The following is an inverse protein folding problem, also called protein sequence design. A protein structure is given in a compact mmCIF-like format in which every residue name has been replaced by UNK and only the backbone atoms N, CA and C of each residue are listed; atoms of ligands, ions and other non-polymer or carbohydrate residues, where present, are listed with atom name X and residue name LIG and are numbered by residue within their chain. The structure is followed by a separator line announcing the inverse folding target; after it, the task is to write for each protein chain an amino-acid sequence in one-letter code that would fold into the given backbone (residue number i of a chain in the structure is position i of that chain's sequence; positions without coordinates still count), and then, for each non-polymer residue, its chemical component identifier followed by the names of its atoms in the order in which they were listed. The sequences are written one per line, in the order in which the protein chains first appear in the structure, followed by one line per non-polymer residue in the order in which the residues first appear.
data_IF_826241992992
#
_entry.id   IF_826241992992
#
_cell.length_a   1.000
_cell.length_b   1.000
_cell.length_c   1.000
_cell.angle_alpha   90.00
_cell.angle_beta   90.00
_cell.angle_gamma   90.00
#
_symmetry.space_group_name_H-M   'P 1'
#
loop_
_entity.id
_entity.type
_entity.pdbx_description
1 polymer ?
#
# COMPACT_ATOMS: atom_id res chain seq x y z
N UNK A 1 13.43 -14.39 -16.67
CA UNK A 1 11.97 -13.95 -16.34
C UNK A 1 12.00 -12.66 -15.09
N UNK A 2 11.81 -11.62 -15.33
CA UNK A 2 11.24 -10.44 -14.67
C UNK A 2 10.36 -10.42 -13.95
N UNK A 3 10.05 -11.60 -12.66
CA UNK A 3 8.75 -10.94 -12.34
C UNK A 3 8.68 -9.47 -11.77
N UNK A 4 7.73 -8.52 -11.88
CA UNK A 4 7.37 -7.48 -11.36
C UNK A 4 6.92 -7.67 -9.83
N UNK A 5 7.25 -7.60 -9.08
CA UNK A 5 7.49 -7.57 -7.61
C UNK A 5 7.41 -5.73 -7.40
N UNK A 6 6.18 -5.82 -6.82
CA UNK A 6 5.87 -4.59 -6.12
C UNK A 6 5.76 -4.97 -4.11
N UNK A 7 6.36 -4.21 -3.48
CA UNK A 7 6.28 -4.39 -2.27
C UNK A 7 5.82 -2.87 -1.16
N UNK A 8 5.79 -3.78 0.12
CA UNK A 8 4.90 -2.36 0.76
C UNK A 8 5.40 -2.87 2.20
N UNK A 9 5.31 -1.83 3.04
CA UNK A 9 6.10 -2.45 4.83
C UNK A 9 4.88 -1.58 5.09
N UNK A 10 3.92 -2.56 5.78
CA UNK A 10 3.17 -1.81 7.22
C UNK A 10 3.51 -1.63 8.54
N UNK A 11 3.44 -0.51 8.93
CA UNK A 11 3.07 -0.35 10.25
C UNK A 11 1.84 0.23 11.01
N UNK A 12 2.10 -0.83 12.49
CA UNK A 12 0.68 -0.32 13.06
C UNK A 12 1.29 0.70 14.56
N UNK A 13 0.55 1.83 14.53
CA UNK A 13 1.68 2.56 15.91
C UNK A 13 -0.52 2.70 16.37
N UNK A 14 -0.33 1.50 17.51
CA UNK A 14 -1.33 1.57 18.80
C UNK A 14 -0.96 3.19 19.53
N UNK A 15 -2.00 4.10 19.58
CA UNK A 15 -1.88 5.28 20.36
C UNK A 15 -2.55 4.98 21.51
N UNK A 16 -1.86 5.02 22.92
CA UNK A 16 -2.48 4.69 24.11
C UNK A 16 -3.54 5.86 24.59
N UNK A 17 -4.80 5.27 23.92
CA UNK A 17 -6.34 6.60 24.05
C UNK A 17 -6.90 5.33 24.67
N UNK A 18 -8.22 6.10 25.67
CA UNK A 18 -9.03 4.67 25.77
C UNK A 18 -10.18 4.37 24.81
N UNK A 19 -9.90 4.94 23.57
CA UNK A 19 -10.86 4.10 22.41
C UNK A 19 -9.31 3.66 21.23
N UNK A 20 -9.81 2.99 20.70
CA UNK A 20 -9.05 2.19 19.95
C UNK A 20 -8.41 2.77 18.42
N UNK A 21 -7.27 3.69 18.64
CA UNK A 21 -6.80 4.78 18.17
C UNK A 21 -5.69 4.24 17.40
N UNK A 22 -5.67 3.28 16.39
CA UNK A 22 -4.43 3.00 15.92
C UNK A 22 -4.01 3.65 14.88
N UNK A 23 -2.64 3.94 13.93
CA UNK A 23 -2.93 4.55 12.90
C UNK A 23 -1.69 3.66 12.20
N UNK A 24 -2.27 3.10 10.68
CA UNK A 24 -1.34 2.56 9.67
C UNK A 24 -0.84 3.40 8.92
N UNK A 25 0.60 2.74 9.17
CA UNK A 25 1.52 3.75 7.84
C UNK A 25 2.13 2.83 7.07
N UNK A 26 1.93 2.67 5.68
CA UNK A 26 1.78 1.91 4.41
C UNK A 26 2.95 2.83 4.13
N UNK A 27 4.27 2.04 3.51
CA UNK A 27 5.50 2.27 2.91
C UNK A 27 5.75 1.40 1.42
N UNK A 28 5.36 2.32 0.45
CA UNK A 28 5.77 1.82 -1.01
C UNK A 28 7.08 1.88 -1.36
N UNK A 29 7.99 0.24 -1.47
CA UNK A 29 9.41 0.21 -0.80
C UNK A 29 10.01 0.80 -2.03
N UNK A 30 9.54 0.35 -3.60
CA UNK A 30 9.89 0.88 -4.71
C UNK A 30 9.80 2.35 -5.15
N UNK A 31 8.68 3.01 -4.71
CA UNK A 31 8.80 4.45 -4.52
C UNK A 31 9.08 5.36 -3.72
N UNK A 32 8.91 4.78 -2.69
CA UNK A 32 9.91 5.42 -0.87
C UNK A 32 8.42 6.08 -0.70
N UNK A 33 7.23 6.34 -0.70
CA UNK A 33 5.97 7.10 -0.38
C UNK A 33 5.65 6.54 0.45
N UNK A 34 5.45 7.13 1.97
CA UNK A 34 4.76 7.27 3.27
C UNK A 34 3.45 7.38 3.24
N UNK A 35 2.16 6.59 3.28
CA UNK A 35 1.01 6.96 3.43
C UNK A 35 0.47 6.90 5.10
N UNK A 36 -0.68 7.39 5.63
CA UNK A 36 -1.24 7.00 6.52
C UNK A 36 -2.64 6.26 6.48
N UNK A 37 -3.32 5.61 7.37
CA UNK A 37 -4.46 5.41 7.26
C UNK A 37 -5.15 4.87 8.15
N UNK A 38 -6.48 5.32 8.62
CA UNK A 38 -6.85 4.87 9.70
C UNK A 38 -7.72 3.36 9.87
N UNK A 39 -7.89 2.60 8.99
CA UNK A 39 -8.32 1.57 8.58
C UNK A 39 -7.51 0.43 8.08
N UNK A 40 -7.24 -0.83 8.23
CA UNK A 40 -6.63 -1.90 7.63
C UNK A 40 -7.24 -1.60 6.17
N UNK A 41 -8.73 -1.63 5.90
CA UNK A 41 -9.56 -1.58 4.87
C UNK A 41 -9.34 -0.48 3.60
N UNK A 42 -8.95 0.76 4.24
CA UNK A 42 -8.67 1.82 3.33
C UNK A 42 -6.75 0.81 2.58
N UNK A 43 -6.21 0.97 3.57
CA UNK A 43 -4.56 0.07 3.48
C UNK A 43 -4.78 -0.56 2.15
N UNK A 44 -5.68 -2.02 2.70
CA UNK A 44 -5.50 -3.01 1.60
C UNK A 44 -6.23 -2.33 0.46
N UNK A 45 -7.40 -1.56 0.40
CA UNK A 45 -8.07 -1.19 -1.22
C UNK A 45 -6.97 -0.22 -1.93
N UNK A 46 -5.89 0.83 -1.14
CA UNK A 46 -4.82 1.72 -2.15
C UNK A 46 -3.74 0.51 -2.16
N UNK A 47 -3.38 -0.58 -1.61
CA UNK A 47 -2.48 -2.18 -2.18
C UNK A 47 -3.00 -2.73 -2.97
N UNK A 48 -4.50 -2.72 -3.29
CA UNK A 48 -4.61 -3.44 -4.54
C UNK A 48 -4.56 -2.71 -5.67
N UNK A 49 -5.19 -1.24 -5.96
CA UNK A 49 -5.50 -0.39 -6.93
C UNK A 49 -4.10 0.17 -6.92
N UNK A 50 -3.16 0.06 -6.37
CA UNK A 50 -1.24 0.09 -6.78
C UNK A 50 -1.01 -0.93 -7.70
N UNK A 51 -1.33 -2.10 -6.98
CA UNK A 51 -0.81 -3.56 -8.47
C UNK A 51 -1.72 -3.14 -9.41
N UNK A 52 -3.03 -3.49 -9.35
CA UNK A 52 -3.99 -2.88 -10.68
C UNK A 52 -3.42 -2.11 -11.70
N UNK A 53 -3.09 -1.10 -11.09
CA UNK A 53 -2.82 0.19 -12.02
C UNK A 53 -1.23 -0.32 -12.60
N UNK A 54 -0.50 -0.78 -12.25
CA UNK A 54 0.81 -1.62 -12.55
C UNK A 54 0.80 -3.00 -13.57
N UNK A 55 -0.32 -3.63 -13.69
CA UNK A 55 -0.69 -4.21 -14.41
C UNK A 55 -1.56 -3.46 -15.71
N UNK A 56 -2.21 -2.41 -15.60
CA UNK A 56 -2.27 -2.08 -16.85
C UNK A 56 -2.28 -1.09 -17.32
N UNK A 57 -0.40 -0.83 -16.27
CA UNK A 57 0.44 -0.07 -17.60
C UNK A 57 1.25 -1.15 -18.09
N UNK A 58 1.17 -2.16 -18.08
CA UNK A 58 2.35 -3.45 -18.52
C UNK A 58 1.39 -4.10 -19.85
N UNK A 59 0.15 -3.92 -19.75
CA UNK A 59 -0.67 -4.36 -20.90
C UNK A 59 -0.34 -3.10 -22.11
N UNK A 60 -0.57 -2.19 -21.48
CA UNK A 60 -0.30 -0.56 -22.91
C UNK A 60 0.39 -0.66 -23.23
N UNK A 61 2.10 -1.15 -22.45
CA UNK A 61 3.24 -1.24 -23.32
C UNK A 61 3.49 -1.77 -23.98
N UNK A 62 2.91 -3.37 -24.31
CA UNK A 62 2.73 -4.52 -25.03
C UNK A 62 2.52 -4.12 -26.60
N UNK A 63 1.45 -3.36 -26.78
CA UNK A 63 1.16 -2.69 -28.36
C UNK A 63 1.82 -1.92 -29.15
#
# INVERSE_FOLDING_TARGET
MNQLITSFVIRCHVMDSQQRDYRIKLTHVQGENELSFDSFEEAMNYMKETVDGLESTLKEGRK
#
